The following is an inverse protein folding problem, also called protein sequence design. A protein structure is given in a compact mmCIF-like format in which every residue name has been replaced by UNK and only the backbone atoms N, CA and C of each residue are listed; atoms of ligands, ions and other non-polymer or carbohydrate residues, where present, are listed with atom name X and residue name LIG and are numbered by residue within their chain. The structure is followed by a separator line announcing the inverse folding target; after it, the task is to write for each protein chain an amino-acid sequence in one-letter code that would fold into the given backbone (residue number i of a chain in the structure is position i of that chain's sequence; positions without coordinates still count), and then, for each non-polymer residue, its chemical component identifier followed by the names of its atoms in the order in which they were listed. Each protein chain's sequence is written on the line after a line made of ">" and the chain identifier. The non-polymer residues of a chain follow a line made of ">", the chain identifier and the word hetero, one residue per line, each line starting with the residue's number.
data_IF_263355000602
#
_entry.id   IF_263355000602
#
_cell.length_a   1.000
_cell.length_b   1.000
_cell.length_c   1.000
_cell.angle_alpha   90.00
_cell.angle_beta   90.00
_cell.angle_gamma   90.00
#
_symmetry.space_group_name_H-M   'P 1'
#
loop_
_entity.id
_entity.type
_entity.pdbx_description
1 polymer ?
#
# COMPACT_ATOMS: atom_id res chain seq x y z
N UNK A 1 2.31 71.78 23.55
CA UNK A 1 1.73 70.49 23.78
C UNK A 1 1.64 69.25 22.81
N UNK A 2 2.31 68.70 21.86
CA UNK A 2 2.15 67.69 21.41
C UNK A 2 1.91 66.45 21.40
N UNK A 3 0.64 65.58 21.67
CA UNK A 3 0.49 64.32 21.84
C UNK A 3 1.16 63.15 20.75
N UNK A 4 1.89 62.29 21.75
CA UNK A 4 2.14 61.08 20.81
C UNK A 4 1.44 59.78 21.64
N UNK A 5 0.69 59.76 20.23
CA UNK A 5 -0.01 58.84 20.58
C UNK A 5 0.97 57.53 19.85
N UNK A 6 1.30 56.09 21.17
CA UNK A 6 1.60 55.03 20.47
C UNK A 6 1.32 54.27 19.58
N UNK A 7 1.26 54.05 18.43
CA UNK A 7 1.09 52.73 17.54
C UNK A 7 1.56 51.69 18.43
N UNK A 8 0.17 50.85 18.52
CA UNK A 8 0.20 49.52 19.43
C UNK A 8 0.15 49.07 17.69
N UNK A 9 1.20 47.96 17.51
CA UNK A 9 1.29 46.87 16.75
C UNK A 9 0.66 45.58 16.88
N UNK A 10 -0.16 45.32 16.34
CA UNK A 10 -0.56 44.01 17.01
C UNK A 10 0.14 42.58 15.82
N UNK A 11 1.24 42.52 16.35
CA UNK A 11 1.60 41.09 15.87
C UNK A 11 0.09 39.91 15.98
N UNK A 12 -0.09 39.66 14.81
CA UNK A 12 -1.15 38.02 14.99
C UNK A 12 -0.09 37.60 14.91
N UNK A 13 -0.33 36.42 15.42
CA UNK A 13 0.58 35.19 15.85
C UNK A 13 -0.76 34.37 14.51
N UNK A 14 -0.29 33.78 13.40
CA UNK A 14 -0.95 33.42 12.41
C UNK A 14 -0.07 31.55 13.04
N UNK A 15 -0.83 30.94 14.04
CA UNK A 15 -0.49 29.64 14.36
C UNK A 15 -0.60 28.93 12.96
N UNK A 16 0.52 27.59 12.94
CA UNK A 16 0.45 27.00 11.75
C UNK A 16 -1.27 26.43 11.35
N UNK A 17 -1.85 27.04 10.06
CA UNK A 17 -3.26 26.48 9.37
C UNK A 17 -3.41 24.81 9.60
N UNK A 18 -3.70 23.66 9.99
CA UNK A 18 -3.69 22.98 10.33
C UNK A 18 -4.30 22.06 8.73
N UNK A 19 -3.51 21.61 7.69
CA UNK A 19 -3.39 21.31 6.44
C UNK A 19 -5.01 20.05 6.43
N UNK A 20 -5.73 20.93 5.54
CA UNK A 20 -6.59 20.19 4.99
C UNK A 20 -6.44 18.98 4.93
N UNK A 21 -7.86 18.10 5.03
CA UNK A 21 -7.55 16.76 4.73
C UNK A 21 -7.96 16.60 2.82
N UNK A 22 -6.84 15.71 2.37
CA UNK A 22 -6.81 15.31 1.28
C UNK A 22 -8.50 14.69 0.66
N UNK A 23 -9.00 16.07 -0.55
CA UNK A 23 -10.19 15.86 -1.41
C UNK A 23 -10.62 14.66 -1.93
N UNK A 24 -9.33 14.29 -3.02
CA UNK A 24 -8.73 14.49 -4.12
C UNK A 24 -9.54 12.71 -4.20
N UNK A 25 -9.37 12.22 -5.60
CA UNK A 25 -9.88 10.64 -5.44
C UNK A 25 -8.55 9.93 -5.03
N UNK A 26 -9.26 8.50 -4.18
CA UNK A 26 -8.62 7.49 -3.56
C UNK A 26 -8.53 6.51 -3.89
N UNK A 27 -7.54 5.62 -4.14
CA UNK A 27 -7.62 4.13 -4.81
C UNK A 27 -6.77 3.29 -3.42
N UNK A 28 -7.42 2.15 -2.65
CA UNK A 28 -6.88 1.53 -1.95
C UNK A 28 -5.84 0.35 -2.18
N UNK A 29 -4.44 0.68 -2.72
CA UNK A 29 -3.85 -0.31 -3.08
C UNK A 29 -3.63 -1.57 -2.43
N UNK A 30 -4.07 -1.49 -1.19
CA UNK A 30 -3.54 -2.16 -0.31
C UNK A 30 -4.92 -2.94 0.40
N UNK A 31 -6.15 -4.12 0.69
CA UNK A 31 -6.77 -4.64 1.36
C UNK A 31 -7.09 -6.06 1.05
N UNK A 32 -7.51 -6.77 2.08
CA UNK A 32 -8.17 -7.60 1.91
C UNK A 32 -9.46 -8.00 2.15
N UNK A 33 -9.87 -9.31 2.48
CA UNK A 33 -11.21 -9.20 2.82
C UNK A 33 -11.21 -10.90 4.30
N UNK A 34 -11.61 -10.63 5.40
CA UNK A 34 -11.95 -11.35 6.61
C UNK A 34 -13.09 -12.58 6.12
N UNK A 35 -14.22 -12.63 5.18
CA UNK A 35 -14.92 -13.41 5.43
C UNK A 35 -15.62 -13.07 3.66
N UNK A 36 -16.66 -13.85 3.16
CA UNK A 36 -17.35 -13.73 2.01
C UNK A 36 -18.18 -12.19 2.24
N UNK A 37 -18.60 -11.99 2.83
CA UNK A 37 -19.67 -10.72 3.00
C UNK A 37 -18.76 -9.60 3.25
N UNK A 38 -17.42 -9.61 3.90
CA UNK A 38 -16.87 -8.12 4.07
C UNK A 38 -17.11 -7.44 3.30
N UNK A 39 -16.45 -7.83 2.18
CA UNK A 39 -16.29 -6.72 1.12
C UNK A 39 -17.83 -5.51 1.12
N UNK A 40 -19.17 -6.02 1.40
CA UNK A 40 -20.27 -5.18 1.41
C UNK A 40 -19.73 -3.70 2.63
N UNK A 41 -19.55 -4.09 3.63
CA UNK A 41 -19.41 -2.99 4.77
C UNK A 41 -18.08 -1.99 4.23
N UNK A 42 -17.33 -2.81 3.30
CA UNK A 42 -15.98 -2.02 3.06
C UNK A 42 -16.72 -1.36 2.08
N UNK A 43 -17.26 -1.75 0.89
CA UNK A 43 -17.67 -0.66 0.20
C UNK A 43 -18.59 0.43 0.32
N UNK A 44 -19.44 -0.59 1.27
CA UNK A 44 -20.21 0.88 1.76
C UNK A 44 -19.40 2.36 2.77
N UNK A 45 -18.12 1.88 2.96
CA UNK A 45 -17.42 2.99 4.08
C UNK A 45 -16.41 3.44 2.60
N UNK A 46 -15.94 2.74 1.82
CA UNK A 46 -15.57 3.10 0.11
C UNK A 46 -16.47 4.48 -0.04
N UNK A 47 -18.09 4.34 -0.52
CA UNK A 47 -18.91 5.14 -0.49
C UNK A 47 -18.71 6.23 0.01
N UNK A 48 -18.97 6.24 1.29
CA UNK A 48 -19.01 7.68 1.99
C UNK A 48 -17.68 8.44 2.29
N UNK A 49 -16.38 7.41 2.08
CA UNK A 49 -15.12 8.40 1.85
C UNK A 49 -14.39 8.64 0.75
N UNK A 50 -15.45 8.80 -0.44
CA UNK A 50 -14.95 8.77 -1.70
C UNK A 50 -13.43 8.03 -2.22
N UNK A 51 -13.68 6.69 -1.75
CA UNK A 51 -12.71 5.65 -2.01
C UNK A 51 -13.30 5.30 -3.20
N UNK A 52 -12.49 5.14 -4.94
CA UNK A 52 -12.96 4.53 -5.78
C UNK A 52 -12.98 3.42 -6.21
N UNK A 53 -11.53 2.72 -5.99
CA UNK A 53 -11.46 1.26 -5.82
C UNK A 53 -10.14 0.72 -4.68
N UNK A 54 -10.40 -0.54 -4.21
CA UNK A 54 -9.73 -1.19 -3.84
C UNK A 54 -8.99 -2.51 -4.33
N UNK A 55 -7.36 -2.86 -4.25
CA UNK A 55 -7.10 -3.93 -4.63
C UNK A 55 -7.14 -4.97 -3.73
N UNK A 56 -7.68 -5.85 -3.83
CA UNK A 56 -7.63 -6.69 -2.98
C UNK A 56 -6.95 -7.99 -3.24
N UNK A 57 -6.25 -8.61 -2.27
CA UNK A 57 -4.76 -9.49 -1.48
C UNK A 57 -5.21 -10.24 -1.08
N UNK A 58 -4.58 -11.66 -1.66
CA UNK A 58 -4.29 -13.25 -0.89
C UNK A 58 -3.66 -12.34 0.91
N UNK A 59 -4.10 -13.21 1.78
CA UNK A 59 -3.08 -12.64 3.16
C UNK A 59 -2.03 -13.79 2.96
N UNK A 60 -0.95 -13.84 2.30
CA UNK A 60 -0.13 -15.31 2.39
C UNK A 60 0.11 -16.18 2.99
N UNK A 61 -1.57 -16.66 2.23
CA UNK A 61 -1.64 -18.28 2.69
C UNK A 61 -2.44 -18.48 3.93
N UNK A 62 -2.22 -17.49 4.52
CA UNK A 62 -3.36 -17.52 6.16
C UNK A 62 -4.78 -18.11 6.00
N UNK A 63 -5.59 -17.24 4.99
CA UNK A 63 -6.86 -17.50 4.98
C UNK A 63 -7.49 -18.37 3.51
N UNK A 64 -7.38 -19.60 3.66
CA UNK A 64 -7.36 -20.28 2.15
C UNK A 64 -8.43 -20.32 1.41
N UNK A 65 -9.12 -19.32 1.39
CA UNK A 65 -10.56 -19.21 1.16
C UNK A 65 -10.32 -17.53 0.54
N UNK A 66 -8.97 -17.07 0.14
CA UNK A 66 -8.55 -15.97 0.01
C UNK A 66 -8.79 -15.85 -1.62
N UNK A 67 -8.75 -16.34 -2.47
CA UNK A 67 -9.12 -16.83 -4.02
C UNK A 67 -10.51 -16.65 -4.63
N UNK A 68 -11.45 -17.50 -3.99
CA UNK A 68 -12.60 -17.36 -3.85
C UNK A 68 -13.34 -15.97 -3.55
N UNK A 69 -13.24 -15.71 -2.16
CA UNK A 69 -13.11 -14.66 -1.74
C UNK A 69 -13.30 -13.30 -2.65
N UNK A 70 -12.04 -13.41 -3.09
CA UNK A 70 -11.87 -12.07 -4.06
C UNK A 70 -12.38 -11.88 -5.37
N UNK A 71 -12.35 -13.42 -5.73
CA UNK A 71 -13.16 -13.60 -7.22
C UNK A 71 -14.75 -13.42 -6.84
N UNK A 72 -15.18 -13.56 -6.04
CA UNK A 72 -16.92 -13.03 -5.85
C UNK A 72 -16.82 -11.40 -5.60
N UNK A 73 -15.74 -10.99 -5.09
CA UNK A 73 -15.66 -9.63 -4.39
C UNK A 73 -15.57 -8.78 -5.50
N UNK A 74 -14.90 -9.02 -6.91
CA UNK A 74 -14.55 -8.44 -7.90
C UNK A 74 -15.70 -8.75 -8.69
N UNK A 75 -16.68 -10.08 -8.99
CA UNK A 75 -17.25 -9.70 -9.74
C UNK A 75 -18.80 -9.41 -8.80
N UNK A 76 -18.62 -9.13 -7.89
CA UNK A 76 -20.07 -8.80 -7.21
C UNK A 76 -19.46 -6.69 -7.62
N UNK A 77 -18.76 -6.51 -7.19
CA UNK A 77 -18.38 -5.09 -7.26
C UNK A 77 -17.13 -4.78 -8.34
N UNK A 78 -17.23 -5.24 -9.62
CA UNK A 78 -16.39 -4.97 -10.62
C UNK A 78 -15.93 -3.29 -11.16
N UNK A 79 -16.62 -2.35 -10.85
CA UNK A 79 -15.79 -1.24 -10.77
C UNK A 79 -15.61 -0.53 -9.39
N UNK A 80 -15.34 -1.03 -8.74
CA UNK A 80 -14.85 -0.73 -7.08
C UNK A 80 -13.71 -1.78 -6.81
N UNK A 81 -13.50 -3.09 -7.35
CA UNK A 81 -12.67 -4.12 -6.97
C UNK A 81 -11.56 -4.46 -7.71
N UNK A 82 -10.66 -4.38 -7.80
CA UNK A 82 -9.21 -5.14 -8.14
C UNK A 82 -8.54 -5.82 -7.71
N UNK A 83 -9.11 -7.31 -8.87
CA UNK A 83 -8.22 -8.50 -7.55
C UNK A 83 -6.93 -8.83 -7.70
N UNK A 84 -6.29 -9.66 -7.44
CA UNK A 84 -4.79 -9.73 -7.45
C UNK A 84 -4.91 -11.16 -7.16
N UNK A 85 -3.81 -11.95 -7.55
CA UNK A 85 -3.44 -13.19 -7.66
C UNK A 85 -2.92 -13.48 -6.64
N UNK A 86 -3.27 -14.45 -5.22
CA UNK A 86 -2.88 -15.23 -4.14
C UNK A 86 -1.74 -16.09 -4.34
N UNK A 87 -0.94 -16.18 -3.60
CA UNK A 87 0.39 -17.40 -4.15
C UNK A 87 0.73 -17.60 -2.46
N UNK A 88 -0.36 -18.36 -2.04
CA UNK A 88 0.24 -18.82 -0.74
C UNK A 88 1.54 -19.73 -0.19
N UNK A 89 2.24 -20.03 -1.36
CA UNK A 89 3.33 -20.70 -1.25
C UNK A 89 4.12 -20.41 -2.52
N UNK A 90 5.09 -19.40 -2.40
CA UNK A 90 5.95 -18.55 -3.19
C UNK A 90 7.07 -19.74 -3.79
N UNK A 91 7.68 -20.36 -2.88
CA UNK A 91 8.51 -21.54 -2.90
C UNK A 91 8.25 -22.94 -3.74
N UNK A 92 6.92 -23.21 -3.55
CA UNK A 92 6.60 -24.31 -4.53
C UNK A 92 7.06 -24.31 -5.71
N UNK A 93 7.71 -25.61 -6.40
CA UNK A 93 7.88 -25.69 -7.60
C UNK A 93 6.95 -24.90 -8.96
N UNK A 94 5.06 -25.42 -8.65
CA UNK A 94 4.60 -25.12 -9.35
C UNK A 94 3.57 -23.49 -9.01
N UNK A 95 4.52 -22.90 -8.05
CA UNK A 95 3.43 -21.72 -7.89
C UNK A 95 3.74 -20.49 -9.31
N UNK A 96 4.25 -20.86 -10.14
CA UNK A 96 4.00 -20.00 -11.47
C UNK A 96 3.48 -20.18 -12.33
N UNK A 97 3.37 -21.47 -12.50
CA UNK A 97 2.06 -22.37 -13.14
C UNK A 97 0.85 -22.05 -12.52
N UNK A 98 0.56 -22.05 -11.33
CA UNK A 98 -0.39 -21.71 -10.65
C UNK A 98 -0.89 -20.10 -10.90
N UNK A 99 -0.26 -19.41 -10.76
CA UNK A 99 -0.27 -17.89 -11.49
C UNK A 99 -0.75 -18.08 -12.96
N UNK A 100 -0.19 -18.92 -13.59
CA UNK A 100 -0.16 -18.40 -15.21
C UNK A 100 -1.67 -19.13 -15.40
N UNK A 101 -2.06 -20.74 -14.59
CA UNK A 101 -3.92 -21.13 -14.66
C UNK A 101 -4.66 -19.56 -14.02
N UNK A 102 -4.17 -19.22 -13.05
CA UNK A 102 -4.92 -18.48 -12.56
C UNK A 102 -5.33 -16.85 -13.57
N UNK A 103 -4.27 -16.57 -14.17
CA UNK A 103 -4.68 -15.55 -15.54
C UNK A 103 -5.75 -15.90 -16.50
N UNK A 104 -5.04 -17.58 -16.82
CA UNK A 104 -5.99 -17.83 -18.12
C UNK A 104 -7.39 -18.32 -17.44
N UNK A 105 -7.94 -17.69 -16.00
CA UNK A 105 -9.32 -17.65 -15.67
C UNK A 105 -9.91 -16.54 -15.37
N UNK A 106 -9.14 -15.64 -15.88
CA UNK A 106 -9.21 -13.98 -15.92
C UNK A 106 -8.70 -12.85 -15.29
N UNK A 107 -9.11 -11.77 -15.47
CA UNK A 107 -7.99 -10.78 -15.11
C UNK A 107 -7.92 -10.56 -14.03
N UNK A 108 -6.47 -10.09 -14.06
CA UNK A 108 -5.70 -10.03 -12.47
C UNK A 108 -5.23 -8.58 -12.98
N UNK A 109 -4.63 -7.56 -11.94
CA UNK A 109 -4.58 -6.42 -11.49
C UNK A 109 -2.93 -6.47 -11.20
N UNK A 110 -3.05 -7.44 -10.33
CA UNK A 110 -1.10 -7.63 -9.64
C UNK A 110 -1.21 -9.32 -8.73
N UNK A 111 0.31 -9.64 -8.43
CA UNK A 111 0.24 -10.81 -8.00
C UNK A 111 0.52 -10.40 -6.44
N UNK A 112 -0.17 -11.18 -5.71
CA UNK A 112 0.35 -11.08 -4.02
C UNK A 112 -0.95 -11.38 -3.22
N UNK A 113 -0.86 -10.97 -2.32
CA UNK A 113 0.41 -10.57 -0.94
C UNK A 113 1.18 -11.86 -0.75
N UNK A 114 2.64 -11.86 -1.12
CA UNK A 114 3.18 -12.58 -0.74
C UNK A 114 4.16 -12.58 0.25
N UNK A 115 4.06 -13.64 0.94
CA UNK A 115 4.89 -13.32 2.51
C UNK A 115 6.42 -14.04 1.91
N UNK A 116 7.76 -12.97 1.93
CA UNK A 116 8.63 -13.21 2.10
C UNK A 116 9.31 -13.43 3.82
N UNK A 117 9.30 -12.37 4.33
CA UNK A 117 9.83 -12.46 5.76
C UNK A 117 8.60 -12.03 6.39
N UNK A 118 8.13 -12.35 7.51
CA UNK A 118 6.86 -12.24 8.56
C UNK A 118 7.47 -13.23 9.90
N UNK A 119 8.04 -11.64 10.91
CA UNK A 119 8.59 -12.42 11.99
C UNK A 119 7.52 -13.07 12.77
N UNK A 120 6.61 -12.52 13.07
CA UNK A 120 5.34 -12.37 13.84
C UNK A 120 4.56 -14.08 13.38
N UNK A 121 4.67 -14.50 12.25
CA UNK A 121 4.12 -15.91 11.46
C UNK A 121 5.33 -16.78 11.33
N UNK A 122 6.91 -16.42 11.58
CA UNK A 122 7.79 -17.40 11.46
C UNK A 122 8.11 -17.51 10.07
N UNK A 123 8.11 -16.96 9.09
CA UNK A 123 8.17 -16.76 7.52
C UNK A 123 9.50 -16.33 7.64
N UNK A 124 10.29 -16.79 6.76
CA UNK A 124 11.60 -16.52 6.31
C UNK A 124 11.97 -17.09 4.89
N UNK A 125 11.33 -16.22 3.92
CA UNK A 125 11.76 -17.24 2.65
C UNK A 125 12.97 -16.38 2.08
N UNK A 126 13.75 -17.29 1.02
CA UNK A 126 14.41 -16.13 0.11
C UNK A 126 14.18 -15.44 -1.27
N UNK A 127 14.02 -14.17 -1.12
CA UNK A 127 13.40 -13.54 -2.46
C UNK A 127 14.52 -13.98 -3.57
N UNK A 128 15.57 -14.30 -3.45
CA UNK A 128 16.43 -14.96 -4.76
C UNK A 128 16.18 -16.36 -5.32
N UNK A 129 15.08 -16.85 -4.13
CA UNK A 129 14.83 -18.58 -4.92
C UNK A 129 14.49 -18.82 -6.22
N UNK A 130 15.10 -19.95 -6.46
CA UNK A 130 14.40 -19.73 -8.06
C UNK A 130 13.04 -20.52 -8.28
N UNK A 131 12.48 -20.71 -7.71
CA UNK A 131 10.85 -21.30 -7.64
C UNK A 131 10.27 -19.56 -7.44
N UNK A 132 11.01 -18.60 -6.71
CA UNK A 132 9.66 -17.45 -6.63
C UNK A 132 10.40 -16.61 -7.98
N UNK A 133 12.05 -16.78 -8.51
CA UNK A 133 12.44 -15.70 -9.54
C UNK A 133 11.47 -16.56 -10.77
N UNK A 134 10.81 -17.63 -10.85
CA UNK A 134 9.95 -17.91 -11.80
C UNK A 134 8.77 -16.86 -11.98
N UNK A 135 8.14 -17.00 -10.51
CA UNK A 135 7.08 -16.00 -10.44
C UNK A 135 7.04 -14.73 -11.07
N UNK A 136 7.87 -14.01 -10.37
CA UNK A 136 8.67 -12.81 -10.62
C UNK A 136 9.02 -12.43 -12.58
N UNK A 137 9.33 -13.83 -13.40
CA UNK A 137 9.38 -13.94 -14.85
C UNK A 137 8.06 -13.75 -14.94
N UNK A 138 7.25 -14.51 -14.57
CA UNK A 138 5.48 -14.66 -14.91
C UNK A 138 4.99 -13.55 -15.11
N UNK A 139 5.09 -12.72 -13.67
CA UNK A 139 4.34 -11.32 -13.60
C UNK A 139 5.05 -10.76 -14.55
N UNK A 140 6.48 -10.25 -14.89
CA UNK A 140 6.96 -9.50 -16.09
C UNK A 140 6.10 -10.13 -17.26
N UNK A 141 6.38 -10.92 -17.71
CA UNK A 141 5.65 -11.68 -19.12
C UNK A 141 4.32 -10.85 -19.12
N UNK A 142 3.48 -10.95 -18.11
CA UNK A 142 2.26 -10.58 -18.12
C UNK A 142 2.15 -8.68 -17.95
N UNK A 143 3.56 -8.08 -17.71
CA UNK A 143 3.33 -6.72 -16.69
C UNK A 143 2.37 -6.67 -15.58
N UNK A 144 2.28 -7.24 -14.98
CA UNK A 144 1.64 -7.20 -13.61
C UNK A 144 2.46 -7.19 -12.21
N UNK A 145 2.73 -6.24 -11.39
CA UNK A 145 3.32 -5.84 -10.30
C UNK A 145 3.00 -7.51 -9.21
N UNK A 146 4.24 -7.46 -8.67
CA UNK A 146 4.28 -8.06 -7.37
C UNK A 146 4.51 -7.77 -6.14
N UNK A 147 2.82 -8.15 -5.18
CA UNK A 147 3.09 -7.28 -3.97
C UNK A 147 4.06 -8.45 -3.01
N UNK A 148 4.88 -7.41 -2.08
CA UNK A 148 5.87 -8.62 -1.26
C UNK A 148 5.49 -7.90 0.42
N UNK A 149 5.23 -8.80 0.90
CA UNK A 149 5.47 -8.85 2.62
C UNK A 149 6.76 -8.90 2.80
N UNK A 150 7.69 -8.50 3.22
CA UNK A 150 8.68 -8.45 3.58
C UNK A 150 9.87 -7.70 4.56
N UNK A 151 9.66 -8.16 5.52
CA UNK A 151 9.99 -7.13 7.15
C UNK A 151 11.26 -6.80 6.69
N UNK A 152 12.13 -5.88 6.71
CA UNK A 152 13.48 -5.83 6.40
C UNK A 152 14.52 -5.64 7.46
N UNK A 153 15.07 -6.61 7.74
CA UNK A 153 16.76 -6.29 7.73
C UNK A 153 17.53 -6.38 7.04
N UNK A 154 18.76 -6.27 7.84
CA UNK A 154 20.30 -5.70 6.78
C UNK A 154 19.94 -7.14 5.64
N UNK A 155 20.02 -8.39 6.07
CA UNK A 155 20.09 -9.64 5.37
C UNK A 155 18.67 -9.48 4.10
N UNK A 156 17.74 -8.98 4.55
CA UNK A 156 16.40 -8.99 3.90
C UNK A 156 16.54 -7.88 2.60
N UNK A 157 16.85 -6.79 3.29
CA UNK A 157 17.12 -5.64 2.25
C UNK A 157 18.53 -6.13 1.04
N UNK A 158 19.59 -6.66 1.68
CA UNK A 158 20.34 -7.31 0.64
C UNK A 158 20.08 -8.49 -0.43
N UNK A 159 18.98 -8.99 -0.03
CA UNK A 159 18.39 -9.91 -0.95
C UNK A 159 17.05 -9.24 -1.85
N UNK A 160 16.30 -8.51 -1.03
CA UNK A 160 15.50 -7.66 -1.85
C UNK A 160 16.33 -7.27 -2.94
N UNK A 161 17.18 -6.45 -3.14
CA UNK A 161 18.27 -5.71 -3.75
C UNK A 161 18.09 -6.53 -5.05
N UNK A 162 19.13 -7.48 -4.54
CA UNK A 162 19.60 -8.63 -5.68
C UNK A 162 18.36 -9.09 -6.58
N UNK A 163 17.03 -9.57 -5.84
CA UNK A 163 15.83 -10.04 -6.57
C UNK A 163 15.27 -8.89 -7.80
N UNK A 164 15.25 -7.50 -7.20
CA UNK A 164 15.10 -6.32 -7.76
C UNK A 164 16.30 -6.56 -9.13
N UNK A 165 17.50 -6.38 -8.37
CA UNK A 165 18.69 -6.30 -9.96
C UNK A 165 18.21 -7.29 -10.52
N UNK A 166 17.99 -8.60 -10.60
CA UNK A 166 17.90 -10.11 -11.77
C UNK A 166 16.58 -9.84 -12.34
N UNK A 167 15.78 -8.90 -11.72
CA UNK A 167 14.48 -8.77 -12.14
C UNK A 167 13.81 -7.13 -12.75
N UNK A 168 14.74 -6.55 -13.32
CA UNK A 168 14.46 -5.27 -13.20
C UNK A 168 13.05 -5.16 -14.58
N UNK A 169 12.75 -6.12 -14.96
CA UNK A 169 11.20 -5.91 -16.06
C UNK A 169 10.47 -5.79 -15.14
N UNK A 170 10.54 -6.43 -13.79
CA UNK A 170 8.90 -6.92 -12.88
C UNK A 170 9.29 -5.39 -11.83
N UNK A 171 7.95 -5.07 -11.84
CA UNK A 171 7.57 -4.06 -10.26
C UNK A 171 7.25 -4.75 -9.06
N UNK A 172 8.11 -4.91 -8.19
CA UNK A 172 8.13 -5.48 -6.77
C UNK A 172 7.18 -4.30 -6.16
N UNK A 173 6.28 -4.09 -5.46
CA UNK A 173 5.49 -3.53 -4.67
C UNK A 173 6.09 -4.02 -3.05
N UNK A 174 6.46 -2.95 -2.28
CA UNK A 174 7.11 -3.95 -0.76
C UNK A 174 5.75 -3.01 -0.19
N UNK A 175 5.06 -3.94 0.18
CA UNK A 175 4.01 -3.40 1.36
C UNK A 175 4.21 -3.16 2.52
N UNK A 176 3.96 -2.40 3.73
CA UNK A 176 3.79 -1.80 4.58
C UNK A 176 5.72 -1.27 4.37
N UNK A 177 6.09 -0.69 3.74
CA UNK A 177 7.37 0.13 3.61
C UNK A 177 8.47 -0.99 4.14
N UNK A 178 8.13 -2.65 4.17
CA UNK A 178 8.92 -3.30 4.86
C UNK A 178 9.28 -3.25 6.15
N UNK A 179 8.35 -2.48 6.47
CA UNK A 179 8.30 -2.32 8.35
C UNK A 179 9.61 -2.08 8.88
N UNK A 180 10.12 -0.57 7.38
CA UNK A 180 11.62 -0.16 8.06
C UNK A 180 10.86 1.19 7.87
N UNK A 181 12.53 2.54 8.13
CA UNK A 181 12.41 3.59 8.08
C UNK A 181 12.75 4.11 6.91
N UNK A 182 12.43 5.33 6.29
CA UNK A 182 13.16 6.21 5.50
C UNK A 182 14.41 6.30 5.06
N UNK A 183 15.33 6.06 5.99
CA UNK A 183 17.06 5.92 6.20
C UNK A 183 17.34 4.19 5.30
N UNK A 184 16.72 3.36 5.63
CA UNK A 184 16.69 1.94 4.88
C UNK A 184 16.01 1.98 3.16
N UNK A 185 15.04 2.67 2.93
CA UNK A 185 13.83 2.79 2.27
C UNK A 185 15.01 3.47 1.05
N UNK A 186 15.11 4.77 1.18
CA UNK A 186 15.46 5.41 0.16
C UNK A 186 16.97 4.96 -0.77
N UNK A 187 17.55 3.98 0.20
CA UNK A 187 18.93 3.74 -0.39
C UNK A 187 18.57 2.65 -1.80
N UNK A 188 17.24 1.70 -1.44
CA UNK A 188 16.53 0.96 -1.89
C UNK A 188 16.00 1.54 -3.59
N UNK A 189 15.44 2.60 -3.03
CA UNK A 189 14.54 3.76 -4.30
C UNK A 189 15.67 3.72 -5.13
N UNK A 190 16.93 4.57 -4.93
CA UNK A 190 17.45 5.19 -5.34
C UNK A 190 18.40 4.04 -6.58
N UNK A 191 18.26 3.23 -6.09
CA UNK A 191 19.09 2.19 -7.10
C UNK A 191 18.50 1.24 -7.77
N UNK A 192 17.00 0.93 -7.30
CA UNK A 192 15.84 -0.20 -7.89
C UNK A 192 15.02 0.68 -8.55
N UNK A 193 14.94 1.01 -9.61
CA UNK A 193 13.51 1.66 -10.54
C UNK A 193 12.10 0.66 -10.37
N UNK A 194 12.19 -0.06 -10.46
CA UNK A 194 11.26 -1.04 -10.38
C UNK A 194 10.22 -1.04 -9.28
N UNK A 195 11.55 -0.57 -8.01
CA UNK A 195 10.26 -0.94 -6.61
C UNK A 195 9.40 0.06 -6.34
N UNK A 196 8.18 -0.15 -5.70
CA UNK A 196 7.23 1.03 -5.44
C UNK A 196 7.19 0.30 -4.23
N UNK A 197 7.03 1.69 -3.19
CA UNK A 197 6.86 1.46 -1.64
C UNK A 197 5.27 1.17 -1.64
N UNK A 198 4.26 0.48 -0.39
CA UNK A 198 3.20 0.71 -0.69
C UNK A 198 3.12 0.83 1.25
N UNK A 199 2.08 2.27 1.39
CA UNK A 199 2.59 2.77 2.63
C UNK A 199 0.94 2.03 3.55
N UNK A 200 0.51 0.93 2.80
CA UNK A 200 -0.38 0.31 3.80
C UNK A 200 -0.25 -0.07 4.54
N UNK A 201 -0.87 -0.22 6.00
CA UNK A 201 -1.16 -0.94 7.26
C UNK A 201 0.18 0.08 8.68
N UNK A 202 0.68 1.20 7.88
CA UNK A 202 1.62 1.99 8.46
C UNK A 202 0.55 3.02 9.29
N UNK A 203 -0.95 2.30 9.65
CA UNK A 203 -2.14 3.32 10.19
C UNK A 203 -1.20 3.06 11.89
N UNK A 204 -2.21 4.26 12.43
CA UNK A 204 -2.18 4.37 14.13
C UNK A 204 -2.59 3.23 14.93
N UNK A 205 -3.19 2.08 14.44
CA UNK A 205 -3.06 0.82 14.77
C UNK A 205 -1.97 -0.10 14.68
N UNK A 206 -0.89 0.11 14.07
CA UNK A 206 0.30 -0.62 13.71
C UNK A 206 1.94 -0.15 14.03
N UNK A 207 2.97 -0.54 14.20
CA UNK A 207 3.76 -0.13 14.74
C UNK A 207 4.51 -0.82 13.29
N UNK A 208 5.82 -0.04 12.58
CA UNK A 208 6.08 1.66 12.50
C UNK A 208 4.43 2.19 11.74
N UNK A 209 4.09 3.33 12.08
CA UNK A 209 3.20 4.20 12.09
C UNK A 209 3.92 5.31 10.95
N UNK A 210 3.34 5.50 10.01
CA UNK A 210 3.78 7.20 9.52
C UNK A 210 3.04 8.24 10.56
N UNK A 211 2.26 7.95 11.56
CA UNK A 211 1.88 8.61 12.45
C UNK A 211 1.04 8.07 12.86
N UNK A 212 0.80 8.69 14.48
CA UNK A 212 -0.01 8.76 15.86
C UNK A 212 -1.52 8.87 15.12
N UNK A 213 -2.69 8.79 15.15
CA UNK A 213 -4.06 9.03 15.22
C UNK A 213 -4.31 9.98 15.11
N UNK A 214 -4.21 10.82 15.91
CA UNK A 214 -3.96 12.62 15.70
C UNK A 214 -2.62 13.42 15.09
N UNK A 215 -1.65 12.80 15.48
CA UNK A 215 -0.74 12.90 15.30
C UNK A 215 -0.31 13.43 13.50
N UNK A 216 0.86 14.57 13.31
CA UNK A 216 1.13 14.74 12.17
C UNK A 216 2.06 13.45 11.59
N UNK A 217 2.17 13.54 10.18
CA UNK A 217 2.98 12.81 9.60
C UNK A 217 4.20 12.71 9.31
N UNK A 218 4.80 11.93 9.71
CA UNK A 218 6.70 11.73 10.28
C UNK A 218 7.46 12.62 9.62
N UNK A 219 8.20 13.53 9.97
CA UNK A 219 9.02 14.47 8.47
C UNK A 219 9.47 13.61 7.86
N UNK A 220 10.52 12.71 8.25
CA UNK A 220 11.24 11.92 7.32
C UNK A 220 10.31 10.83 6.71
N UNK A 221 9.18 10.65 6.18
CA UNK A 221 8.43 9.89 6.08
C UNK A 221 8.20 11.03 4.94
N UNK A 222 7.54 11.94 5.23
CA UNK A 222 6.84 12.92 4.44
C UNK A 222 8.55 13.13 3.15
N UNK A 223 9.17 14.00 4.13
CA UNK A 223 10.64 14.54 3.30
C UNK A 223 10.83 13.29 2.27
N UNK A 224 10.86 12.23 2.34
CA UNK A 224 11.01 11.29 1.22
C UNK A 224 10.12 11.22 0.32
N UNK A 225 8.60 10.91 0.72
CA UNK A 225 7.61 11.13 -0.62
C UNK A 225 7.62 11.89 -1.31
N UNK A 226 7.94 13.14 -0.76
CA UNK A 226 7.77 14.74 -1.49
C UNK A 226 9.25 14.56 -2.70
N UNK A 227 10.08 13.77 -1.90
CA UNK A 227 11.44 13.40 -2.93
C UNK A 227 11.04 12.83 -4.23
N UNK A 228 10.10 11.79 -3.90
CA UNK A 228 9.98 10.57 -5.01
C UNK A 228 8.87 10.33 -4.96
N UNK A 229 7.83 11.35 -5.08
CA UNK A 229 6.22 10.66 -5.23
C UNK A 229 5.91 9.97 -5.97
N UNK A 230 6.82 9.79 -7.45
CA UNK A 230 6.13 8.50 -8.19
C UNK A 230 6.40 7.05 -7.48
N UNK A 231 6.74 7.03 -6.44
CA UNK A 231 7.50 5.56 -5.82
C UNK A 231 6.54 5.17 -4.82
N UNK A 232 5.24 6.01 -4.28
CA UNK A 232 4.71 5.15 -3.35
C UNK A 232 3.20 5.14 -3.96
N UNK A 233 2.51 4.07 -3.20
CA UNK A 233 1.01 4.57 -3.25
C UNK A 233 0.36 3.92 -1.66
N UNK A 234 -0.97 4.48 -1.51
CA UNK A 234 -1.57 4.73 -0.31
C UNK A 234 -2.33 3.15 -0.45
N UNK A 235 -2.21 2.38 0.58
CA UNK A 235 -3.11 1.37 1.18
C UNK A 235 -3.62 1.55 2.31
N UNK A 236 -4.74 1.06 3.00
CA UNK A 236 -5.63 0.96 4.14
C UNK A 236 -5.05 -0.28 5.15
N UNK A 237 -5.05 -1.30 4.47
CA UNK A 237 -4.74 -2.62 5.01
C UNK A 237 -5.77 -3.14 6.03
N UNK A 238 -7.04 -3.23 5.68
CA UNK A 238 -7.87 -4.09 6.37
C UNK A 238 -7.99 -5.30 6.14
N UNK A 239 -8.08 -5.95 7.00
CA UNK A 239 -7.60 -7.62 6.97
C UNK A 239 -8.16 -8.22 8.35
N UNK A 240 -8.62 -7.86 9.16
CA UNK A 240 -8.90 -8.54 10.78
C UNK A 240 -10.68 -7.98 10.59
N UNK A 241 -10.96 -9.01 11.27
CA UNK A 241 -12.43 -8.50 11.34
C UNK A 241 -12.99 -7.39 11.87
N UNK A 242 -12.23 -7.05 12.81
CA UNK A 242 -12.63 -6.04 13.62
C UNK A 242 -12.11 -4.54 12.84
N UNK A 243 -11.24 -4.41 11.49
CA UNK A 243 -10.86 -3.61 11.21
C UNK A 243 -12.25 -3.45 9.97
N UNK A 244 -13.08 -4.21 9.97
CA UNK A 244 -14.34 -4.25 9.00
C UNK A 244 -15.82 -3.30 9.56
N UNK A 245 -15.51 -2.91 10.94
CA UNK A 245 -16.53 -2.42 11.89
C UNK A 245 -16.76 -0.93 11.01
N UNK A 246 -18.05 -0.43 11.30
CA UNK A 246 -18.02 0.71 10.74
C UNK A 246 -17.18 1.97 10.92
N UNK A 247 -17.52 1.91 12.56
CA UNK A 247 -16.79 3.01 12.98
C UNK A 247 -15.33 3.20 12.98
N UNK A 248 -14.48 1.48 12.85
CA UNK A 248 -13.47 1.62 12.45
C UNK A 248 -12.81 1.55 11.00
N UNK A 249 -13.60 1.16 10.05
CA UNK A 249 -13.36 1.52 8.97
C UNK A 249 -13.35 3.50 8.64
N UNK A 250 -14.53 3.97 9.23
CA UNK A 250 -14.53 5.56 9.27
C UNK A 250 -13.20 6.31 9.64
N UNK A 251 -12.76 5.44 10.63
CA UNK A 251 -11.57 5.64 11.36
C UNK A 251 -10.69 5.74 10.49
N UNK A 252 -9.94 4.73 9.75
CA UNK A 252 -8.90 4.63 9.12
C UNK A 252 -8.91 5.38 7.81
N UNK A 253 -10.03 5.75 7.02
CA UNK A 253 -10.15 6.60 5.76
C UNK A 253 -9.93 8.14 5.99
N UNK A 254 -10.71 8.23 7.29
CA UNK A 254 -10.12 9.42 7.82
C UNK A 254 -9.02 10.05 7.65
N UNK A 255 -8.42 8.79 8.75
CA UNK A 255 -6.58 8.92 8.87
C UNK A 255 -6.18 9.96 7.79
N UNK A 256 -6.22 8.18 6.75
CA UNK A 256 -5.47 8.23 5.68
C UNK A 256 -5.70 9.15 5.05
N UNK A 257 -6.94 10.54 4.59
CA UNK A 257 -7.29 11.28 4.12
C UNK A 257 -6.29 12.43 4.73
N UNK A 258 -6.48 12.66 6.13
CA UNK A 258 -5.36 14.03 7.06
C UNK A 258 -4.13 13.28 6.53
N UNK A 259 -3.66 12.21 6.78
CA UNK A 259 -2.25 11.86 5.79
C UNK A 259 -1.74 12.47 4.88
N UNK A 260 -2.92 12.41 3.89
CA UNK A 260 -2.60 12.74 2.53
C UNK A 260 -2.56 13.99 2.17
N UNK A 261 -3.20 14.81 3.23
CA UNK A 261 -3.26 16.14 3.33
C UNK A 261 -2.13 16.92 3.73
N UNK A 262 -1.56 16.52 4.52
CA UNK A 262 0.04 16.67 4.66
C UNK A 262 0.94 17.21 3.50
N UNK A 263 0.68 16.40 2.79
CA UNK A 263 1.50 16.22 1.74
C UNK A 263 1.26 17.56 0.68
N UNK A 264 2.07 17.65 0.05
CA UNK A 264 1.90 18.99 -1.16
C UNK A 264 1.30 18.42 -2.20
N UNK A 265 -0.27 19.23 -2.52
CA UNK A 265 -1.49 18.56 -3.50
C UNK A 265 -1.48 17.85 -4.19
N UNK A 266 0.28 18.31 -5.14
CA UNK A 266 0.02 17.37 -6.40
C UNK A 266 1.15 15.93 -5.79
N UNK A 267 1.47 15.99 -4.54
CA UNK A 267 2.27 14.98 -4.38
C UNK A 267 1.07 14.09 -3.28
N UNK A 268 -0.02 14.51 -3.12
CA UNK A 268 -0.64 13.78 -2.26
C UNK A 268 -1.51 13.36 -3.79
N UNK A 269 -2.29 13.57 -4.93
CA UNK A 269 -2.75 12.90 -5.46
C UNK A 269 -2.19 12.11 -6.35
N UNK A 270 -0.99 12.25 -6.98
CA UNK A 270 0.48 11.67 -7.01
C UNK A 270 -0.01 9.46 -6.63
N UNK A 271 0.65 9.99 -4.84
CA UNK A 271 0.21 8.67 -4.01
C UNK A 271 -0.90 8.10 -3.67
N UNK A 272 -2.37 9.45 -3.87
CA UNK A 272 -3.41 8.81 -3.32
C UNK A 272 -4.16 7.73 -4.57
N UNK A 273 -3.98 8.32 -5.97
CA UNK A 273 -4.74 7.91 -7.02
C UNK A 273 -3.84 7.99 -8.00
N UNK A 274 -2.97 8.85 -8.63
CA UNK A 274 -2.50 8.58 -10.03
C UNK A 274 -1.22 7.42 -9.84
N UNK A 275 -0.59 7.02 -8.98
CA UNK A 275 0.13 5.64 -8.94
C UNK A 275 -0.38 4.45 -9.16
N UNK A 276 -1.02 4.50 -8.65
CA UNK A 276 -1.85 3.04 -8.11
C UNK A 276 -2.73 2.88 -9.81
N UNK A 277 -3.65 3.81 -10.25
CA UNK A 277 -4.09 3.77 -11.67
C UNK A 277 -3.06 3.48 -12.59
N UNK A 278 -1.71 3.45 -12.55
CA UNK A 278 -0.62 3.56 -13.62
C UNK A 278 -0.55 2.33 -13.55
N UNK A 279 0.00 1.68 -12.26
CA UNK A 279 0.34 0.37 -11.54
C UNK A 279 -0.78 -0.50 -12.00
N UNK A 280 -1.84 -0.75 -11.36
CA UNK A 280 -2.56 -1.66 -11.47
C UNK A 280 -3.57 -1.60 -12.68
N UNK A 281 -3.49 -0.59 -13.34
CA UNK A 281 -4.19 -0.73 -14.90
C UNK A 281 -5.80 -0.66 -14.21
N UNK A 282 -5.84 0.47 -13.48
CA UNK A 282 -7.28 0.81 -12.49
C UNK A 282 -8.15 2.16 -13.30
N UNK A 283 -7.83 2.04 -14.69
CA UNK A 283 -9.01 3.01 -15.01
C UNK A 283 -10.59 2.68 -14.63
#
# INVERSE_FOLDING_TARGET
>A
MRLIVPLIAILTLVGPALAADYAGPLIDAHSHVSSATAIDAYVAAMKRHDVRRVLLLGVGGVQKDDPAWIAAAAKKYPDRVLAAIPVPDPMAADAATRVEAALARGKAHAIGEIHLRQVSRKIDRDPIAPAFARVLETASKHGLPVIVHDELNDRATAALGEALAGHPKTVIVLAHAGEAVPARIEPLLARHPNLVIDLSGMHFQRTPALASETGHLDPAWKALIEKMPDRFVMGIDVWAPKLFEPAMLDRLMKWTRRILGELSPAVAEQVAYKNAVKLYRAE
#
